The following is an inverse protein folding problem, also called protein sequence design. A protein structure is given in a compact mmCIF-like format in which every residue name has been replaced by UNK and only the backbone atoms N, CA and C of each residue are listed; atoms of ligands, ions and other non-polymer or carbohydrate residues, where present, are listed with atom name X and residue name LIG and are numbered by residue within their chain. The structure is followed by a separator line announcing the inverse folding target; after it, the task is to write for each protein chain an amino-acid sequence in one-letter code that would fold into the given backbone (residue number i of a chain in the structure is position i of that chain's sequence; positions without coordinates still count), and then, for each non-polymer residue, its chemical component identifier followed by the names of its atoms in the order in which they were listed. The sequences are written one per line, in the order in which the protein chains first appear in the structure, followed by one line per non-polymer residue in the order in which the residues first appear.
data_IF_530625148399
#
_entry.id   IF_530625148399
#
_cell.length_a   1.000
_cell.length_b   1.000
_cell.length_c   1.000
_cell.angle_alpha   90.00
_cell.angle_beta   90.00
_cell.angle_gamma   90.00
#
_symmetry.space_group_name_H-M   'P 1'
#
loop_
_entity.id
_entity.type
_entity.pdbx_description
1 polymer ?
#
# COMPACT_ATOMS: atom_id res chain seq x y z
N UNK A 1 4.27 -1.02 5.28
CA UNK A 1 4.70 -0.29 4.61
C UNK A 1 5.48 -1.43 3.26
N UNK A 2 4.99 -1.13 2.18
CA UNK A 2 6.38 -1.87 1.16
C UNK A 2 6.07 -1.19 0.00
N UNK A 3 7.57 -1.54 -0.46
CA UNK A 3 7.56 -1.45 -2.32
C UNK A 3 7.07 -1.48 -3.46
N UNK A 4 5.81 -2.57 -2.98
CA UNK A 4 5.13 -3.60 -4.15
C UNK A 4 6.47 -3.95 -4.81
N UNK A 5 7.26 -4.51 -4.63
CA UNK A 5 8.52 -5.32 -5.38
C UNK A 5 9.00 -4.07 -6.30
N UNK A 6 8.61 -2.95 -6.37
CA UNK A 6 8.95 -1.67 -6.86
C UNK A 6 8.78 -1.86 -8.22
N UNK A 7 7.33 -2.60 -8.21
CA UNK A 7 6.52 -3.13 -9.97
C UNK A 7 5.42 -3.12 -9.40
N UNK A 8 4.55 -2.87 -10.48
CA UNK A 8 3.16 -2.57 -9.99
C UNK A 8 2.49 -2.16 -11.69
N UNK A 9 1.06 -2.43 -11.48
CA UNK A 9 -0.08 -1.34 -12.60
C UNK A 9 -1.08 -1.06 -11.72
N UNK A 10 -1.34 0.04 -11.96
CA UNK A 10 -2.44 1.21 -11.50
C UNK A 10 -3.06 2.28 -12.45
N UNK A 11 -4.70 1.63 -12.69
CA UNK A 11 -5.53 2.14 -13.35
C UNK A 11 -6.49 2.32 -12.59
N UNK A 12 -6.88 3.73 -12.31
CA UNK A 12 -8.26 3.99 -11.10
C UNK A 12 -7.97 3.53 -9.91
N UNK A 13 -8.92 2.52 -8.89
CA UNK A 13 -9.01 1.62 -8.20
C UNK A 13 -8.46 0.33 -8.15
N UNK A 14 -7.97 0.02 -9.42
CA UNK A 14 -7.37 -1.04 -9.58
C UNK A 14 -5.88 -0.61 -9.39
N UNK A 15 -5.12 -2.13 -8.85
CA UNK A 15 -3.69 -2.44 -8.21
C UNK A 15 -3.14 -3.53 -8.15
N UNK A 16 -2.01 -3.81 -8.92
CA UNK A 16 -1.52 -5.25 -9.18
C UNK A 16 -0.20 -5.10 -9.28
N UNK A 17 0.31 -5.83 -8.53
CA UNK A 17 1.73 -6.04 -8.08
C UNK A 17 2.44 -7.42 -8.05
N UNK A 18 3.85 -8.42 -8.18
CA UNK A 18 4.11 -9.30 -7.89
C UNK A 18 4.20 -9.55 -6.35
N UNK A 19 4.11 -8.43 -5.75
CA UNK A 19 3.82 -8.66 -4.04
C UNK A 19 2.83 -9.25 -3.67
N UNK A 20 1.75 -9.09 -4.31
CA UNK A 20 0.58 -9.68 -4.29
C UNK A 20 0.52 -11.58 -3.86
N UNK A 21 1.20 -11.82 -4.79
CA UNK A 21 1.12 -13.05 -4.57
C UNK A 21 2.30 -13.78 -3.54
N UNK A 22 2.80 -12.94 -2.39
CA UNK A 22 3.71 -13.10 -1.34
C UNK A 22 3.54 -12.82 -0.28
N UNK A 23 2.53 -11.82 -0.21
CA UNK A 23 2.40 -10.71 0.65
C UNK A 23 0.74 -10.35 0.51
N UNK A 24 -0.49 -10.37 1.46
CA UNK A 24 -1.40 -10.22 1.03
C UNK A 24 -1.84 -8.97 1.45
N UNK A 25 -1.15 -8.97 2.12
CA UNK A 25 -1.20 -6.99 3.05
C UNK A 25 -0.06 -6.03 2.48
N UNK A 26 0.19 -5.86 0.92
CA UNK A 26 0.95 -5.27 0.31
C UNK A 26 0.51 -4.15 -0.40
N UNK A 27 -0.14 -3.46 -0.41
CA UNK A 27 -1.27 -1.77 -0.61
C UNK A 27 -2.54 -1.55 0.43
N UNK A 28 -2.71 -0.34 0.22
CA UNK A 28 -4.17 0.00 0.35
C UNK A 28 -4.41 -0.61 2.20
N UNK A 29 -6.18 0.09 2.51
CA UNK A 29 -6.93 -0.33 3.62
C UNK A 29 -7.15 -1.97 3.92
N UNK A 30 -6.27 -2.21 4.46
CA UNK A 30 -7.00 -3.80 5.13
C UNK A 30 -8.17 -3.95 6.36
N UNK A 31 -9.10 -4.46 6.44
CA UNK A 31 -9.82 -4.54 7.98
C UNK A 31 -10.28 -6.32 8.21
N UNK A 32 -9.99 -6.01 9.96
CA UNK A 32 -10.14 -7.29 10.51
C UNK A 32 -10.71 -7.04 11.60
N UNK A 33 -11.96 -7.54 11.47
CA UNK A 33 -13.07 -7.24 12.55
C UNK A 33 -13.01 -5.68 13.05
N UNK A 34 -12.65 -5.32 14.00
CA UNK A 34 -12.60 -3.49 14.49
C UNK A 34 -11.09 -3.34 14.19
N UNK A 35 -9.87 -4.00 13.98
CA UNK A 35 -8.75 -3.21 13.57
C UNK A 35 -8.53 -3.08 12.35
N UNK A 36 -7.92 -1.76 11.68
CA UNK A 36 -7.73 -1.17 10.51
C UNK A 36 -6.38 -0.90 10.11
N UNK A 37 -5.39 -1.99 9.09
CA UNK A 37 -4.48 -1.82 8.45
C UNK A 37 -4.10 -0.99 7.89
N UNK A 38 -3.27 -0.17 7.53
CA UNK A 38 -2.90 0.66 6.19
C UNK A 38 -1.64 0.62 5.70
N UNK A 39 -1.16 -0.11 4.70
CA UNK A 39 0.25 -0.60 4.00
C UNK A 39 0.24 0.50 3.06
N UNK A 40 1.28 1.38 3.39
CA UNK A 40 1.35 2.29 2.23
C UNK A 40 2.31 1.94 1.47
N UNK A 41 2.59 2.70 0.31
CA UNK A 41 3.67 1.94 -0.58
C UNK A 41 4.49 3.54 -1.09
N UNK A 42 5.32 3.61 0.27
CA UNK A 42 6.41 4.81 0.72
C UNK A 42 7.83 4.49 -0.45
N UNK A 43 8.55 5.45 0.02
CA UNK A 43 9.50 6.17 -1.05
C UNK A 43 10.58 5.53 -1.43
N UNK A 44 11.14 5.13 -0.07
CA UNK A 44 12.30 4.26 -0.42
C UNK A 44 12.71 3.22 -1.46
N UNK A 45 13.95 2.69 -1.61
CA UNK A 45 14.19 1.68 -2.38
C UNK A 45 15.25 0.49 -1.96
N UNK A 46 15.18 -0.45 -2.48
CA UNK A 46 16.73 -1.65 -1.89
C UNK A 46 17.43 -1.86 -3.44
N UNK A 47 18.68 -1.43 -3.38
CA UNK A 47 19.77 -1.59 -4.25
C UNK A 47 19.02 -0.74 -5.49
N UNK A 48 18.12 -0.84 -6.32
CA UNK A 48 17.77 -0.03 -7.79
C UNK A 48 16.71 0.75 -7.12
N UNK A 49 17.18 2.00 -7.55
CA UNK A 49 15.97 3.24 -6.96
C UNK A 49 15.27 3.75 -8.08
N UNK A 50 14.96 2.88 -9.24
CA UNK A 50 13.36 3.01 -9.85
C UNK A 50 12.28 2.32 -9.60
N UNK A 51 11.44 2.68 -10.19
CA UNK A 51 9.90 2.09 -9.91
C UNK A 51 9.20 2.22 -10.95
N UNK A 52 7.95 0.94 -11.25
CA UNK A 52 7.43 1.03 -12.71
C UNK A 52 6.50 0.65 -12.39
N UNK A 53 4.99 1.56 -12.95
CA UNK A 53 3.77 1.21 -12.62
C UNK A 53 3.73 1.58 -11.07
N UNK A 54 3.80 1.84 -10.27
CA UNK A 54 3.64 1.91 -8.83
C UNK A 54 3.77 2.65 -7.97
N UNK A 55 3.92 3.83 -7.73
CA UNK A 55 4.19 4.94 -7.74
C UNK A 55 4.47 5.04 -5.99
N UNK A 56 5.41 5.69 -5.06
CA UNK A 56 4.95 6.34 -3.40
C UNK A 56 3.58 7.37 -3.31
N UNK A 57 3.22 6.95 -2.44
CA UNK A 57 2.00 7.74 -1.87
C UNK A 57 2.24 8.41 -0.80
N UNK A 58 1.38 9.23 -0.31
CA UNK A 58 1.41 9.59 0.85
C UNK A 58 0.06 9.56 1.95
N UNK A 59 -0.26 9.08 3.05
CA UNK A 59 -1.26 9.28 3.36
C UNK A 59 -1.72 9.76 4.24
N UNK A 60 -2.76 9.86 4.57
CA UNK A 60 -3.52 10.83 5.56
C UNK A 60 -4.78 9.74 6.44
N UNK A 61 -4.83 9.75 7.76
CA UNK A 61 -5.20 8.35 8.54
C UNK A 61 -6.26 10.13 9.48
N UNK A 62 -7.44 10.20 8.75
CA UNK A 62 -8.08 11.10 10.14
C UNK A 62 -8.98 9.76 11.17
N UNK A 63 -8.64 9.95 12.35
CA UNK A 63 -9.29 9.81 13.69
C UNK A 63 -10.29 9.92 13.89
N UNK A 64 -11.26 9.36 13.96
CA UNK A 64 -12.56 9.52 15.06
C UNK A 64 -12.71 9.24 16.12
N UNK A 65 -12.60 9.92 17.13
CA UNK A 65 -14.28 9.17 17.97
C UNK A 65 -15.20 8.58 17.97
N UNK A 66 -15.21 7.41 18.39
CA UNK A 66 -16.50 6.56 18.73
C UNK A 66 -17.80 7.24 19.60
N UNK A 67 -18.44 7.90 19.14
CA UNK A 67 -19.58 8.85 19.90
C UNK A 67 -20.62 7.35 20.31
N UNK A 68 -20.55 7.05 21.55
CA UNK A 68 -21.50 6.42 21.90
C UNK A 68 -23.03 7.04 21.73
#
# INVERSE_FOLDING_TARGET
HTHGMQFGVEIGDFRWSPSQYVYKQWADLYQKGAQSLYVNRGFGFLGYPGRIGILPEITVLTLKRSTS
#
